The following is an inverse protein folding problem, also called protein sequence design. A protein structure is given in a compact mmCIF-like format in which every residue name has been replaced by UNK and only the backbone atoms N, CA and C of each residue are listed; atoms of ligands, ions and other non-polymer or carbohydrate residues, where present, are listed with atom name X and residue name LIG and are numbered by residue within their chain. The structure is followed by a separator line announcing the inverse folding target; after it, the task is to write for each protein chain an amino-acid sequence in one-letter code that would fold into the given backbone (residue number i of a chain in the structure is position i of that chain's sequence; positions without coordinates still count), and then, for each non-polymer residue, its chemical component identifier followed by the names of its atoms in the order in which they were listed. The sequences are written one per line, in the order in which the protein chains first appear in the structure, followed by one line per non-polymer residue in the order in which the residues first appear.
data_IF_357381080404
#
_entry.id   IF_357381080404
#
_cell.length_a   1.000
_cell.length_b   1.000
_cell.length_c   1.000
_cell.angle_alpha   90.00
_cell.angle_beta   90.00
_cell.angle_gamma   90.00
#
_symmetry.space_group_name_H-M   'P 1'
#
loop_
_entity.id
_entity.type
_entity.pdbx_description
1 polymer ?
#
# COMPACT_ATOMS: atom_id res chain seq x y z
N UNK A 1 -5.45 -8.97 -28.34
CA UNK A 1 -5.71 -9.25 -26.85
C UNK A 1 -5.17 -8.07 -25.93
N UNK A 2 -5.42 -7.22 -26.51
CA UNK A 2 -4.87 -6.12 -25.06
C UNK A 2 -6.03 -5.66 -24.32
N UNK A 3 -7.44 -6.01 -24.34
CA UNK A 3 -8.84 -5.20 -24.17
C UNK A 3 -9.05 -5.78 -22.59
N UNK A 4 -8.58 -6.63 -21.94
CA UNK A 4 -8.72 -7.01 -20.14
C UNK A 4 -8.17 -5.99 -18.98
N UNK A 5 -6.91 -5.41 -19.29
CA UNK A 5 -5.85 -4.77 -18.23
C UNK A 5 -7.00 -3.43 -17.85
N UNK A 6 -7.38 -2.83 -18.59
CA UNK A 6 -8.24 -1.52 -18.55
C UNK A 6 -9.37 -1.63 -17.19
N UNK A 7 -9.94 -2.95 -17.79
CA UNK A 7 -11.16 -3.37 -17.12
C UNK A 7 -10.99 -3.83 -15.49
N UNK A 8 -9.68 -4.36 -15.00
CA UNK A 8 -9.45 -5.01 -14.26
C UNK A 8 -8.69 -3.85 -13.19
N UNK A 9 -7.92 -3.01 -13.57
CA UNK A 9 -7.82 -1.83 -12.95
C UNK A 9 -8.41 -1.29 -12.38
N UNK A 10 -9.71 -0.92 -13.37
CA UNK A 10 -10.89 -0.10 -12.84
C UNK A 10 -11.60 -0.78 -11.57
N UNK A 11 -11.63 -2.58 -11.99
CA UNK A 11 -12.64 -2.84 -10.70
C UNK A 11 -11.55 -3.11 -10.03
N UNK A 12 -10.33 -2.99 -9.34
CA UNK A 12 -9.20 -2.46 -8.12
C UNK A 12 -9.65 -1.38 -7.92
N UNK A 13 -9.61 -0.33 -8.73
CA UNK A 13 -10.10 1.18 -7.95
C UNK A 13 -11.20 0.95 -7.52
N UNK A 14 -11.91 0.64 -7.93
CA UNK A 14 -13.73 0.23 -7.33
C UNK A 14 -13.36 0.00 -5.77
N UNK A 15 -12.51 -1.42 -5.90
CA UNK A 15 -12.69 -2.31 -4.66
C UNK A 15 -11.88 -1.69 -3.54
N UNK A 16 -10.67 -0.86 -3.72
CA UNK A 16 -9.65 -0.09 -2.83
C UNK A 16 -10.70 1.22 -2.38
N UNK A 17 -11.70 1.71 -3.50
CA UNK A 17 -12.90 2.69 -3.13
C UNK A 17 -14.12 1.87 -1.49
N UNK A 18 -14.53 0.99 -2.01
CA UNK A 18 -15.70 0.54 -1.49
C UNK A 18 -15.01 0.03 -0.05
N UNK A 19 -13.83 -0.55 0.03
CA UNK A 19 -13.17 -0.89 1.06
C UNK A 19 -12.65 0.24 2.31
N UNK A 20 -12.32 1.05 1.29
CA UNK A 20 -12.40 2.83 2.22
C UNK A 20 -13.51 2.81 2.93
N UNK A 21 -14.55 3.11 2.31
CA UNK A 21 -16.00 3.65 2.83
C UNK A 21 -16.24 2.45 3.85
N UNK A 22 -16.14 1.12 3.28
CA UNK A 22 -16.84 0.19 4.45
C UNK A 22 -16.01 0.02 5.66
N UNK A 23 -14.96 0.45 5.83
CA UNK A 23 -14.04 0.47 6.82
C UNK A 23 -14.57 2.10 8.07
N UNK A 24 -14.33 3.09 6.95
CA UNK A 24 -14.71 4.22 7.41
C UNK A 24 -15.78 4.27 8.48
N UNK A 25 -17.12 3.12 7.80
CA UNK A 25 -18.23 3.09 8.26
C UNK A 25 -18.45 1.67 9.53
N UNK A 26 -17.07 1.54 9.88
CA UNK A 26 -17.04 0.28 10.61
C UNK A 26 -17.96 -0.82 9.99
N UNK A 27 -18.05 -0.90 8.97
CA UNK A 27 -18.39 -2.54 8.46
C UNK A 27 -17.62 -3.54 8.19
N UNK A 28 -16.88 -3.92 8.98
CA UNK A 28 -15.80 -4.85 9.30
C UNK A 28 -16.25 -6.08 8.20
N UNK A 29 -17.22 -6.96 8.63
CA UNK A 29 -17.61 -7.84 8.03
C UNK A 29 -18.14 -8.17 6.87
N UNK A 30 -18.58 -6.91 6.46
CA UNK A 30 -19.17 -6.43 4.95
C UNK A 30 -17.67 -6.14 3.95
N UNK A 31 -16.85 -5.61 4.78
CA UNK A 31 -15.48 -5.35 4.01
C UNK A 31 -14.89 -6.64 4.18
N UNK A 32 -14.36 -7.67 4.93
CA UNK A 32 -13.72 -9.03 4.95
C UNK A 32 -14.85 -9.49 3.73
N UNK A 33 -16.14 -9.59 3.39
CA UNK A 33 -16.78 -10.47 2.22
C UNK A 33 -16.49 -9.79 0.87
N UNK A 34 -16.36 -8.97 0.70
CA UNK A 34 -16.15 -7.93 0.04
C UNK A 34 -14.41 -8.25 -0.83
N UNK A 35 -13.24 -8.08 0.57
CA UNK A 35 -11.68 -8.58 -0.19
C UNK A 35 -11.74 -9.62 -0.25
N UNK A 36 -12.49 -11.08 0.09
CA UNK A 36 -12.00 -12.24 0.43
C UNK A 36 -12.76 -12.87 -1.36
N UNK A 37 -13.86 -12.11 -1.87
CA UNK A 37 -14.02 -12.46 -3.39
C UNK A 37 -13.19 -11.74 -3.92
N UNK A 38 -13.08 -10.80 -3.95
CA UNK A 38 -11.82 -10.15 -4.68
C UNK A 38 -10.09 -10.74 -4.79
N UNK A 39 -9.99 -11.18 -4.02
CA UNK A 39 -8.96 -12.41 -3.68
C UNK A 39 -9.26 -13.48 -4.61
N UNK A 40 -10.47 -14.11 -4.84
CA UNK A 40 -10.93 -14.93 -5.81
C UNK A 40 -10.79 -14.82 -6.82
N UNK A 41 -11.29 -13.53 -7.22
CA UNK A 41 -11.27 -13.10 -8.32
C UNK A 41 -9.87 -12.33 -9.13
N UNK A 42 -9.35 -12.24 -8.40
CA UNK A 42 -7.76 -11.29 -8.29
C UNK A 42 -6.75 -12.00 -8.04
N UNK A 43 -6.56 -13.14 -8.07
CA UNK A 43 -5.67 -13.78 -7.25
C UNK A 43 -3.81 -13.50 -7.48
N UNK A 44 -3.91 -12.48 -7.85
CA UNK A 44 -2.42 -11.95 -8.85
C UNK A 44 -2.21 -10.68 -8.26
N UNK A 45 -3.48 -9.82 -7.95
CA UNK A 45 -3.28 -8.63 -7.51
C UNK A 45 -2.92 -8.33 -6.30
N UNK A 46 -2.16 -7.29 -6.22
CA UNK A 46 -1.80 -6.97 -4.18
C UNK A 46 -3.16 -6.32 -3.88
N UNK A 47 -3.67 -5.88 -4.30
CA UNK A 47 -4.95 -4.78 -4.06
C UNK A 47 -5.80 -5.57 -2.71
N UNK A 48 -5.96 -6.71 -2.79
CA UNK A 48 -6.93 -7.14 -2.01
C UNK A 48 -6.37 -7.86 -0.46
N UNK A 49 -4.96 -8.22 -0.84
CA UNK A 49 -3.98 -8.32 -0.13
C UNK A 49 -3.73 -7.18 0.91
N UNK A 50 -3.48 -6.06 0.21
CA UNK A 50 -3.19 -4.27 1.06
C UNK A 50 -4.28 -4.24 1.91
N UNK A 51 -5.57 -4.23 1.34
CA UNK A 51 -7.13 -3.84 1.88
C UNK A 51 -7.36 -4.76 3.18
N UNK A 52 -6.72 -6.01 3.32
CA UNK A 52 -7.28 -7.11 3.80
C UNK A 52 -5.97 -6.84 5.11
N UNK A 53 -4.99 -6.53 4.87
CA UNK A 53 -3.84 -6.07 5.68
C UNK A 53 -4.41 -4.72 6.46
N UNK A 54 -5.20 -3.91 6.15
CA UNK A 54 -5.63 -2.39 6.71
C UNK A 54 -7.16 -2.88 7.54
N UNK A 55 -7.90 -3.48 7.36
CA UNK A 55 -8.76 -4.59 7.82
C UNK A 55 -8.50 -5.01 8.83
N UNK A 56 -7.13 -5.62 8.99
CA UNK A 56 -6.93 -6.38 10.56
C UNK A 56 -6.30 -5.23 11.33
N UNK A 57 -5.94 -4.35 10.60
CA UNK A 57 -5.10 -3.29 11.27
C UNK A 57 -6.00 -2.48 12.29
N UNK A 58 -7.53 -2.43 11.66
CA UNK A 58 -8.64 -1.60 12.29
C UNK A 58 -9.24 -2.69 13.44
N UNK A 59 -9.05 -3.98 13.40
CA UNK A 59 -9.57 -4.64 14.02
C UNK A 59 -8.50 -5.40 15.36
N UNK A 60 -7.44 -4.90 14.88
CA UNK A 60 -6.61 -4.77 16.01
C UNK A 60 -5.17 -5.98 15.97
N UNK A 61 -5.54 -6.79 15.21
CA UNK A 61 -4.80 -7.73 14.51
C UNK A 61 -3.28 -7.18 13.71
N UNK A 62 -2.51 -6.85 14.64
CA UNK A 62 -1.21 -6.39 14.03
C UNK A 62 -0.55 -7.97 13.13
N UNK A 63 -0.36 -8.59 14.03
CA UNK A 63 0.55 -9.48 13.03
C UNK A 63 -0.28 -10.39 11.88
N UNK A 64 -1.77 -10.36 11.54
CA UNK A 64 -2.70 -10.88 10.42
C UNK A 64 -2.56 -9.50 9.45
N UNK A 65 -2.28 -8.19 9.85
CA UNK A 65 -2.24 -6.85 8.73
C UNK A 65 -0.91 -7.08 8.44
N UNK A 66 0.07 -7.20 9.12
CA UNK A 66 1.13 -7.69 8.86
C UNK A 66 1.78 -8.78 7.71
N UNK A 67 1.36 -9.87 7.96
CA UNK A 67 1.18 -11.11 6.85
C UNK A 67 0.25 -10.64 5.43
N UNK A 68 -0.69 -9.77 5.49
CA UNK A 68 -1.19 -9.84 4.08
C UNK A 68 -0.57 -8.46 3.46
N UNK A 69 -0.27 -7.52 4.16
CA UNK A 69 0.94 -6.40 3.63
C UNK A 69 2.11 -7.42 3.12
N UNK A 70 2.65 -8.16 3.70
CA UNK A 70 3.99 -9.04 3.32
C UNK A 70 3.70 -9.67 1.82
N UNK A 71 2.13 -9.95 1.63
CA UNK A 71 1.70 -10.98 0.69
C UNK A 71 1.59 -10.09 -0.08
N UNK A 72 0.69 -8.71 -0.22
CA UNK A 72 0.81 -8.10 -1.60
C UNK A 72 2.16 -7.48 -1.94
N UNK A 73 3.08 -7.28 -1.04
CA UNK A 73 4.57 -7.13 -1.81
C UNK A 73 4.86 -7.94 -2.50
N UNK A 74 4.84 -9.38 -2.01
CA UNK A 74 5.26 -10.26 -2.63
C UNK A 74 5.01 -10.52 -4.18
N UNK A 75 3.52 -10.57 -3.90
CA UNK A 75 2.43 -10.01 -5.49
C UNK A 75 2.83 -9.48 -6.55
N UNK A 76 3.01 -7.91 -6.32
CA UNK A 76 3.67 -7.24 -6.79
C UNK A 76 4.99 -6.24 -5.92
N UNK A 77 6.05 -6.18 -5.95
CA UNK A 77 7.22 -5.52 -5.30
C UNK A 77 7.38 -3.88 -5.50
N UNK A 78 6.46 -3.51 -6.74
CA UNK A 78 6.40 -2.19 -7.12
C UNK A 78 5.33 -1.03 -6.93
N UNK A 79 4.14 -2.03 -5.90
CA UNK A 79 3.00 -1.61 -5.54
C UNK A 79 2.77 -0.75 -3.98
N UNK A 80 3.40 0.31 -4.52
CA UNK A 80 3.54 1.46 -3.53
C UNK A 80 2.47 1.42 -2.06
N UNK A 81 1.47 1.66 -1.89
CA UNK A 81 0.99 0.79 -0.64
C UNK A 81 0.84 -0.12 -0.17
N UNK A 82 1.28 -1.00 -0.26
CA UNK A 82 1.99 -2.58 0.41
C UNK A 82 2.94 -2.16 1.28
N UNK A 83 3.96 -1.39 0.46
CA UNK A 83 5.39 -0.77 0.84
C UNK A 83 5.32 0.21 2.07
N UNK A 84 4.08 1.01 1.62
CA UNK A 84 3.90 2.34 2.70
C UNK A 84 3.17 2.03 3.99
N UNK A 85 2.24 0.58 4.09
CA UNK A 85 1.58 0.07 5.04
C UNK A 85 2.40 -0.74 5.75
N UNK A 86 3.21 -1.78 5.19
CA UNK A 86 4.61 -2.02 6.00
C UNK A 86 5.12 -1.23 6.77
N UNK A 87 5.80 -0.02 6.20
CA UNK A 87 6.67 0.86 7.09
C UNK A 87 6.47 1.67 7.81
N UNK A 88 4.97 2.42 7.43
CA UNK A 88 4.31 2.78 8.84
C UNK A 88 3.53 1.44 9.99
N UNK A 89 3.21 0.54 9.49
CA UNK A 89 2.82 -0.33 10.75
C UNK A 89 4.23 -1.09 11.32
N UNK A 90 5.20 -1.02 10.90
CA UNK A 90 6.56 -1.06 11.88
C UNK A 90 7.36 -0.62 12.29
N UNK A 91 6.73 1.08 12.23
CA UNK A 91 7.52 2.43 12.48
C UNK A 91 7.07 2.40 14.78
N UNK A 92 8.69 2.74 14.57
CA UNK A 92 8.06 3.49 16.24
C UNK A 92 7.41 4.40 16.54
N UNK A 93 6.70 5.33 15.45
CA UNK A 93 5.36 5.76 15.69
C UNK A 93 4.43 5.71 14.48
N UNK A 94 4.12 4.75 14.42
CA UNK A 94 2.99 4.44 13.38
C UNK A 94 2.36 5.31 13.92
N UNK A 95 1.83 6.17 12.24
CA UNK A 95 0.53 7.23 12.12
C UNK A 95 -0.49 5.92 11.85
N UNK A 96 -1.76 6.92 12.05
CA UNK A 96 -2.94 5.79 11.57
C UNK A 96 -3.38 6.01 10.31
N UNK A 97 -2.62 6.83 9.05
CA UNK A 97 -2.81 6.48 8.08
C UNK A 97 -2.53 5.72 7.32
N UNK A 98 -3.83 4.75 6.90
CA UNK A 98 -4.00 3.88 5.90
C UNK A 98 -3.59 4.27 4.46
N UNK A 99 -2.92 3.41 3.50
CA UNK A 99 -2.45 3.91 1.86
C UNK A 99 -3.65 2.72 1.70
N UNK A 100 -4.77 3.25 0.40
CA UNK A 100 -5.93 2.22 0.07
C UNK A 100 -5.34 1.69 -1.47
N UNK A 101 -4.59 2.97 -1.59
CA UNK A 101 -4.45 3.29 -3.17
C UNK A 101 -2.39 3.97 -3.44
N UNK A 102 -1.89 4.33 -4.71
CA UNK A 102 -0.77 5.05 -4.63
C UNK A 102 -0.94 6.23 -4.39
N UNK A 103 -2.24 7.10 -4.41
CA UNK A 103 -2.47 8.61 -4.45
C UNK A 103 -2.19 8.75 -2.80
N UNK A 104 -2.39 7.61 -2.06
CA UNK A 104 -2.28 7.69 -1.00
C UNK A 104 -1.01 7.84 -0.23
N UNK A 105 0.22 7.82 -0.82
CA UNK A 105 1.59 7.45 -0.69
C UNK A 105 2.07 8.83 -0.72
N UNK A 106 1.99 9.56 -0.72
CA UNK A 106 3.03 10.83 -0.99
C UNK A 106 3.73 10.74 -1.93
N UNK A 107 4.42 11.71 -2.51
CA UNK A 107 5.83 11.94 -2.98
C UNK A 107 6.39 10.72 -2.77
N UNK A 108 7.30 9.68 -3.63
CA UNK A 108 8.04 8.53 -3.87
C UNK A 108 9.26 8.63 -2.82
N UNK A 109 9.51 8.41 -1.91
CA UNK A 109 10.76 8.65 -1.31
C UNK A 109 12.11 8.63 -2.06
N UNK A 110 11.74 8.01 -2.92
CA UNK A 110 13.42 7.88 -4.18
C UNK A 110 13.49 9.19 -4.62
N UNK A 111 12.25 10.14 -5.11
CA UNK A 111 12.30 11.68 -5.08
C UNK A 111 12.69 12.35 -4.60
N UNK A 112 12.62 12.01 -2.79
CA UNK A 112 12.82 12.91 -2.04
C UNK A 112 14.22 13.16 -1.55
N UNK A 113 15.06 12.02 -1.93
CA UNK A 113 16.84 12.13 -2.19
C UNK A 113 17.36 12.02 -3.35
N UNK A 114 18.61 12.67 -3.61
CA UNK A 114 19.84 12.97 -4.24
C UNK A 114 20.99 12.61 -3.94
N UNK A 115 21.75 11.79 -5.27
CA UNK A 115 23.09 11.31 -4.70
C UNK A 115 23.86 12.60 -5.15
N UNK A 116 24.61 12.92 -4.31
CA UNK A 116 26.10 13.70 -4.93
C UNK A 116 27.62 12.89 -4.71
N UNK A 117 28.12 13.13 -5.43
CA UNK A 117 29.30 12.44 -5.60
C UNK A 117 30.62 13.48 -5.06
N UNK A 118 31.14 13.73 -4.04
CA UNK A 118 32.42 14.31 -3.12
C UNK A 118 33.69 14.09 -4.03
N UNK A 119 34.76 14.85 -4.01
CA UNK A 119 35.69 14.90 -5.05
C UNK A 119 36.53 13.82 -4.84
N UNK A 120 36.67 13.42 -3.42
CA UNK A 120 37.42 11.93 -2.88
C UNK A 120 36.57 10.38 -3.25
N UNK A 121 34.79 10.55 -4.14
CA UNK A 121 34.46 9.72 -5.13
C UNK A 121 33.39 9.13 -4.14
N UNK A 122 33.31 9.25 -3.52
CA UNK A 122 31.98 8.89 -1.80
C UNK A 122 30.91 9.80 -2.44
N UNK A 123 29.68 8.63 -2.20
CA UNK A 123 28.64 8.85 -2.65
C UNK A 123 27.80 9.65 -1.42
N UNK A 124 26.89 10.73 -1.28
CA UNK A 124 26.20 11.84 -0.09
C UNK A 124 24.96 11.25 -0.67
N UNK A 125 23.90 10.96 0.07
CA UNK A 125 22.36 10.50 -0.11
C UNK A 125 22.18 11.77 0.39
N UNK A 126 21.05 12.69 0.23
CA UNK A 126 20.48 13.86 0.46
C UNK A 126 19.24 14.34 0.55
N UNK A 127 18.75 15.10 1.48
CA UNK A 127 17.12 15.30 1.23
C UNK A 127 17.18 16.13 -0.23
N UNK A 128 16.33 16.13 -1.16
CA UNK A 128 15.95 17.53 -1.40
C UNK A 128 15.74 18.64 -1.09
N UNK A 129 15.12 18.75 -0.03
CA UNK A 129 15.02 20.20 0.87
C UNK A 129 15.67 20.68 1.08
N UNK A 130 16.93 19.95 1.00
CA UNK A 130 18.21 20.91 1.80
C UNK A 130 18.72 21.79 1.01
N UNK A 131 18.29 21.91 0.26
CA UNK A 131 19.30 22.81 -0.99
C UNK A 131 18.72 24.25 -1.25
N UNK A 132 17.50 25.10 0.14
CA UNK A 132 17.35 25.64 -0.25
C UNK A 132 18.09 27.07 0.78
#
# INVERSE_FOLDING_TARGET
MKSAAPIQQQELTKLCRDAKLLIEEEKYEECKRLISNAMGTFPHAPQPHNLMGILLEQENDILGAMRHFRSAWALDPTYLPARYNLNRLGSLTPDRKCAYEESDCGEPLHLAFCTRRDPNGIIHVMERRAER
#
